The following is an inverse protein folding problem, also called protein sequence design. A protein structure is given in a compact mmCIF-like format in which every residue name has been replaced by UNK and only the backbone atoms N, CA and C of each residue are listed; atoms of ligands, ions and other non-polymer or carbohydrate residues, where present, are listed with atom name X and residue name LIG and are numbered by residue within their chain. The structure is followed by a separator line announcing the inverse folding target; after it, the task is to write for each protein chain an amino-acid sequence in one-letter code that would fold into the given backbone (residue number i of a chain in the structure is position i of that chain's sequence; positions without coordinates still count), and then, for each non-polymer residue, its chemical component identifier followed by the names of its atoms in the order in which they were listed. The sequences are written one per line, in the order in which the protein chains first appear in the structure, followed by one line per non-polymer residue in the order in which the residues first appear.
data_IF_007456689780
#
_entry.id   IF_007456689780
#
_cell.length_a   1.000
_cell.length_b   1.000
_cell.length_c   1.000
_cell.angle_alpha   90.00
_cell.angle_beta   90.00
_cell.angle_gamma   90.00
#
_symmetry.space_group_name_H-M   'P 1'
#
loop_
_entity.id
_entity.type
_entity.pdbx_description
1 polymer ?
#
# COMPACT_ATOMS: atom_id res chain seq x y z
N UNK A 1 -7.71 -39.23 0.02
CA UNK A 1 -8.81 -37.94 -0.76
C UNK A 1 -10.13 -37.93 0.55
N UNK A 2 -10.01 -36.82 1.16
CA UNK A 2 -11.05 -36.92 1.81
C UNK A 2 -11.19 -35.01 1.94
N UNK A 3 -11.27 -34.52 1.45
CA UNK A 3 -11.36 -32.58 1.61
C UNK A 3 -13.03 -32.76 2.59
N UNK A 4 -12.35 -32.31 3.96
CA UNK A 4 -13.29 -32.65 4.68
C UNK A 4 -13.76 -31.21 4.16
N UNK A 5 -14.72 -31.05 4.16
CA UNK A 5 -15.94 -30.13 3.44
C UNK A 5 -16.43 -29.62 4.64
N UNK A 6 -15.50 -28.67 5.84
CA UNK A 6 -15.69 -28.23 7.05
C UNK A 6 -16.78 -27.34 7.07
N UNK A 7 -17.55 -27.54 7.60
CA UNK A 7 -19.21 -26.83 7.92
C UNK A 7 -19.07 -25.43 8.04
N UNK A 8 -19.44 -24.17 7.42
CA UNK A 8 -19.16 -22.87 7.60
C UNK A 8 -19.72 -22.32 9.08
N UNK A 9 -20.27 -22.98 10.06
CA UNK A 9 -20.67 -22.51 11.37
C UNK A 9 -19.94 -22.09 12.22
N UNK A 10 -18.72 -22.00 11.98
CA UNK A 10 -17.94 -21.31 12.96
C UNK A 10 -16.62 -20.54 13.50
N UNK A 11 -16.73 -19.77 11.85
CA UNK A 11 -15.43 -18.87 11.34
C UNK A 11 -15.47 -17.74 12.19
N UNK A 12 -16.67 -17.18 12.46
CA UNK A 12 -16.73 -15.94 12.95
C UNK A 12 -16.95 -15.83 14.54
N UNK A 13 -15.56 -15.63 15.16
CA UNK A 13 -15.46 -15.24 16.60
C UNK A 13 -15.38 -13.45 17.36
N UNK A 14 -14.69 -13.02 15.53
CA UNK A 14 -15.12 -11.10 15.51
C UNK A 14 -16.11 -10.53 15.30
N UNK A 15 -16.34 -9.42 16.30
CA UNK A 15 -16.99 -8.61 15.52
C UNK A 15 -16.33 -7.62 14.63
N UNK A 16 -17.22 -6.43 14.07
CA UNK A 16 -16.51 -5.44 13.48
C UNK A 16 -16.61 -4.39 14.36
N UNK A 17 -17.27 -4.38 15.22
CA UNK A 17 -17.71 -2.77 16.71
C UNK A 17 -16.25 -3.50 17.74
N UNK A 18 -16.05 -4.35 18.23
CA UNK A 18 -14.74 -5.38 18.48
C UNK A 18 -13.45 -4.57 18.37
N UNK A 19 -13.06 -5.19 17.20
CA UNK A 19 -12.20 -4.89 16.51
C UNK A 19 -12.04 -3.65 16.74
N UNK A 20 -12.84 -2.76 16.10
CA UNK A 20 -12.63 -1.30 15.96
C UNK A 20 -12.30 -0.53 17.77
N UNK A 21 -13.07 -0.90 18.33
CA UNK A 21 -12.76 -0.59 19.67
C UNK A 21 -11.93 -0.92 20.34
N UNK A 22 -10.80 -2.45 20.25
CA UNK A 22 -9.95 -2.72 20.58
C UNK A 22 -8.50 -1.85 19.39
N UNK A 23 -8.54 -1.44 18.43
CA UNK A 23 -7.76 -0.54 17.90
C UNK A 23 -7.89 0.31 18.30
N UNK A 24 -9.30 1.14 18.54
CA UNK A 24 -9.26 2.67 18.90
C UNK A 24 -8.57 2.69 20.43
N UNK A 25 -8.92 1.66 21.23
CA UNK A 25 -8.10 1.77 22.26
C UNK A 25 -6.55 1.86 22.33
N UNK A 26 -6.26 0.74 21.67
CA UNK A 26 -4.49 0.63 20.95
C UNK A 26 -3.94 2.34 20.90
N UNK A 27 -4.58 2.46 20.08
CA UNK A 27 -4.56 3.53 19.31
C UNK A 27 -4.62 4.87 20.19
N UNK A 28 -5.44 5.12 21.06
CA UNK A 28 -5.42 5.84 22.38
C UNK A 28 -4.68 5.70 23.11
N UNK A 29 -4.07 4.72 23.17
CA UNK A 29 -2.70 4.20 24.30
C UNK A 29 -1.39 5.04 24.32
N UNK A 30 -0.82 4.91 22.63
CA UNK A 30 0.03 5.49 22.66
C UNK A 30 -0.31 6.43 21.29
N UNK A 31 -1.38 7.41 21.78
CA UNK A 31 -1.65 8.59 20.36
C UNK A 31 -0.65 8.94 19.59
N UNK A 32 0.41 9.92 20.35
CA UNK A 32 1.25 10.71 19.33
C UNK A 32 2.12 9.88 18.50
N UNK A 33 3.17 8.63 19.11
CA UNK A 33 3.67 7.74 18.38
C UNK A 33 2.95 7.15 17.00
N UNK A 34 1.36 6.75 17.89
CA UNK A 34 0.73 6.15 16.25
C UNK A 34 0.53 6.85 15.25
N UNK A 35 0.50 8.31 15.54
CA UNK A 35 0.48 9.71 14.57
C UNK A 35 0.99 9.39 13.63
N UNK A 36 2.55 9.51 14.39
CA UNK A 36 3.89 9.90 13.57
C UNK A 36 4.44 8.40 12.55
N UNK A 37 4.24 7.21 13.50
CA UNK A 37 4.32 6.32 12.69
C UNK A 37 2.90 6.56 11.46
N UNK A 38 2.08 6.43 11.42
CA UNK A 38 0.98 6.33 10.44
C UNK A 38 1.36 7.74 9.41
N UNK A 39 1.67 8.65 9.98
CA UNK A 39 2.16 9.85 9.10
C UNK A 39 3.26 9.35 7.94
N UNK A 40 4.35 8.78 8.45
CA UNK A 40 5.56 8.46 8.06
C UNK A 40 5.15 7.17 7.09
N UNK A 41 4.33 6.38 7.47
CA UNK A 41 3.69 5.01 6.34
C UNK A 41 2.97 6.16 5.64
N UNK A 42 2.24 6.96 5.39
CA UNK A 42 1.15 7.62 4.53
C UNK A 42 1.96 8.46 3.65
N UNK A 43 3.09 9.43 4.43
CA UNK A 43 3.77 10.11 2.98
C UNK A 43 4.63 9.48 2.49
N UNK A 44 5.49 7.94 2.79
CA UNK A 44 6.36 7.51 2.39
C UNK A 44 6.44 6.17 1.68
N UNK A 45 5.04 5.40 2.42
CA UNK A 45 4.30 4.13 1.73
C UNK A 45 3.24 4.41 0.47
N UNK A 46 2.18 5.05 1.28
CA UNK A 46 1.08 5.37 -0.14
C UNK A 46 1.63 7.01 -0.42
N UNK A 47 2.12 7.89 -0.39
CA UNK A 47 2.11 9.25 -1.22
C UNK A 47 3.10 9.23 -2.03
N UNK A 48 3.95 8.77 -2.69
CA UNK A 48 4.84 8.43 -3.26
C UNK A 48 4.07 8.28 -5.15
N UNK A 49 2.81 7.45 -5.04
CA UNK A 49 2.20 7.59 -6.45
C UNK A 49 1.96 8.30 -6.87
N UNK A 50 1.13 9.71 -6.09
CA UNK A 50 0.54 10.58 -6.92
C UNK A 50 1.62 11.66 -7.31
N UNK A 51 2.52 12.10 -6.27
CA UNK A 51 3.90 12.61 -6.74
C UNK A 51 4.20 12.44 -8.17
N UNK A 52 4.77 11.52 -8.35
CA UNK A 52 4.47 10.93 -9.25
C UNK A 52 4.87 10.71 -10.91
N UNK A 53 2.63 10.59 -10.76
CA UNK A 53 2.24 10.27 -11.90
C UNK A 53 1.88 11.97 -12.33
N UNK A 54 1.55 13.11 -11.58
CA UNK A 54 1.38 14.60 -11.43
C UNK A 54 2.72 15.00 -12.28
N UNK A 55 4.15 14.89 -11.70
CA UNK A 55 5.42 15.35 -12.29
C UNK A 55 5.51 14.64 -13.91
N UNK A 56 4.94 13.25 -14.25
CA UNK A 56 4.77 12.97 -15.76
C UNK A 56 3.50 13.51 -16.63
N UNK A 57 2.67 13.59 -16.10
CA UNK A 57 1.99 14.59 -16.87
C UNK A 57 2.01 15.84 -16.93
N UNK A 58 2.49 16.19 -16.15
CA UNK A 58 3.14 17.69 -16.18
C UNK A 58 4.34 18.25 -17.27
N UNK A 59 5.09 17.19 -17.38
CA UNK A 59 6.35 16.63 -18.29
C UNK A 59 5.87 16.62 -19.88
N UNK A 60 4.91 15.79 -19.83
CA UNK A 60 4.33 15.35 -21.23
C UNK A 60 3.62 16.27 -21.72
N UNK A 61 2.29 16.94 -20.94
CA UNK A 61 1.93 18.40 -21.32
C UNK A 61 2.65 19.33 -21.47
N UNK A 62 3.91 19.99 -21.39
CA UNK A 62 4.54 20.96 -21.27
C UNK A 62 5.83 20.39 -23.20
N UNK A 63 5.67 19.35 -23.05
CA UNK A 63 6.42 19.11 -24.39
C UNK A 63 5.28 19.02 -25.74
N UNK A 64 3.52 19.47 -25.03
CA UNK A 64 2.96 19.57 -26.32
C UNK A 64 2.42 20.89 -26.84
N UNK A 65 3.01 21.55 -25.75
CA UNK A 65 2.34 23.04 -26.03
C UNK A 65 3.63 24.06 -26.33
N UNK A 66 4.57 23.51 -27.23
CA UNK A 66 5.26 24.21 -28.29
C UNK A 66 4.59 24.79 -29.48
N UNK A 67 3.40 24.50 -30.03
CA UNK A 67 3.09 25.35 -31.30
C UNK A 67 3.46 26.37 -30.97
N UNK A 68 3.58 27.51 -31.13
CA UNK A 68 4.01 29.17 -31.06
C UNK A 68 3.23 29.51 -32.37
N UNK A 69 2.12 29.94 -32.75
CA UNK A 69 1.46 30.39 -33.68
C UNK A 69 1.95 32.07 -33.87
N UNK A 70 2.80 31.72 -35.27
CA UNK A 70 3.19 33.36 -35.59
C UNK A 70 2.54 33.66 -37.41
N UNK A 71 1.68 34.48 -36.52
CA UNK A 71 0.93 34.99 -37.89
C UNK A 71 1.58 36.08 -38.69
N UNK A 72 2.67 35.78 -39.46
CA UNK A 72 3.04 36.92 -40.39
C UNK A 72 2.53 37.22 -41.25
N UNK A 73 1.82 38.71 -41.73
CA UNK A 73 0.59 39.35 -42.45
C UNK A 73 1.46 39.96 -43.59
N UNK A 74 1.74 38.82 -44.81
CA UNK A 74 2.09 39.39 -46.34
C UNK A 74 1.13 40.79 -47.26
N UNK A 75 1.43 41.57 -47.53
CA UNK A 75 0.14 42.57 -47.92
C UNK A 75 -0.73 42.10 -49.33
N UNK A 76 -0.09 40.62 -50.01
CA UNK A 76 -0.71 40.71 -51.44
C UNK A 76 -2.03 39.24 -50.67
N UNK A 77 -2.62 38.83 -49.66
CA UNK A 77 -3.83 38.31 -49.56
C UNK A 77 -4.09 37.02 -49.75
N UNK A 78 -2.76 36.25 -48.90
CA UNK A 78 -3.05 34.84 -49.47
C UNK A 78 -2.15 34.17 -47.81
N UNK A 79 -3.30 33.71 -46.96
CA UNK A 79 -3.19 33.23 -45.89
C UNK A 79 -2.80 31.73 -46.48
N UNK A 80 -1.05 31.61 -46.20
CA UNK A 80 -0.99 30.38 -45.80
C UNK A 80 -0.36 29.95 -44.96
N UNK A 81 -1.12 29.07 -43.72
CA UNK A 81 -1.00 27.86 -42.81
C UNK A 81 0.21 27.57 -43.41
N UNK A 82 1.51 28.05 -42.99
CA UNK A 82 2.68 27.67 -42.59
C UNK A 82 3.18 26.64 -41.10
N UNK A 83 2.46 25.51 -41.39
CA UNK A 83 2.67 24.45 -40.04
C UNK A 83 4.26 24.61 -40.00
N UNK A 84 5.32 25.61 -39.44
CA UNK A 84 6.31 25.07 -39.24
C UNK A 84 6.77 24.26 -38.00
N UNK A 85 6.67 22.85 -38.34
CA UNK A 85 6.91 21.42 -37.59
C UNK A 85 8.48 22.20 -37.53
N UNK A 86 9.15 23.02 -37.13
CA UNK A 86 10.61 23.00 -36.42
C UNK A 86 11.05 22.55 -35.45
N UNK A 87 10.80 21.23 -35.04
CA UNK A 87 11.48 20.54 -34.37
C UNK A 87 12.87 20.33 -34.74
N UNK A 88 14.03 22.21 -34.51
CA UNK A 88 15.25 22.43 -34.40
C UNK A 88 15.93 20.90 -33.65
N UNK A 89 17.46 20.46 -34.78
CA UNK A 89 17.87 19.55 -33.85
C UNK A 89 18.11 19.87 -32.22
N UNK A 90 18.67 21.03 -31.99
CA UNK A 90 18.92 21.57 -30.73
C UNK A 90 17.67 21.24 -29.79
N UNK A 91 16.15 21.41 -30.44
CA UNK A 91 14.83 21.37 -29.52
C UNK A 91 14.70 19.53 -29.39
N UNK A 92 14.79 19.11 -30.39
CA UNK A 92 15.10 17.43 -30.50
C UNK A 92 15.96 16.59 -28.91
N UNK A 93 17.26 17.37 -29.18
CA UNK A 93 18.00 17.10 -27.96
C UNK A 93 17.79 17.34 -26.85
N UNK A 94 17.46 18.81 -26.76
CA UNK A 94 17.06 19.15 -24.92
C UNK A 94 15.95 18.33 -24.67
N UNK A 95 14.64 18.24 -25.52
CA UNK A 95 14.25 17.32 -25.42
C UNK A 95 14.19 15.77 -24.72
N UNK A 96 15.26 15.38 -25.20
CA UNK A 96 15.58 14.35 -25.15
C UNK A 96 16.25 14.06 -23.89
N UNK A 97 17.10 15.03 -23.30
CA UNK A 97 18.27 15.00 -22.38
C UNK A 97 16.76 14.80 -21.28
N UNK A 98 15.92 15.94 -21.06
CA UNK A 98 14.95 16.27 -20.22
C UNK A 98 14.23 14.93 -20.00
N UNK A 99 13.79 14.29 -21.37
CA UNK A 99 13.27 12.88 -21.21
C UNK A 99 14.27 11.85 -20.29
N UNK A 100 15.19 12.00 -20.49
CA UNK A 100 16.41 10.94 -19.69
C UNK A 100 16.92 11.26 -18.50
N UNK A 101 16.49 12.48 -18.02
CA UNK A 101 16.92 12.98 -16.69
C UNK A 101 15.35 12.48 -15.87
N UNK A 102 13.96 12.97 -16.45
CA UNK A 102 13.23 12.80 -15.75
C UNK A 102 12.97 11.14 -15.63
N UNK A 103 13.17 10.71 -16.62
CA UNK A 103 12.94 9.05 -17.05
C UNK A 103 14.37 8.27 -16.23
N UNK A 104 15.01 8.33 -15.52
CA UNK A 104 16.36 8.23 -14.56
C UNK A 104 15.83 8.73 -13.55
N UNK A 105 15.43 9.88 -12.88
CA UNK A 105 14.57 10.28 -11.56
C UNK A 105 13.41 9.33 -11.29
N UNK A 106 12.98 9.07 -12.25
CA UNK A 106 11.66 8.16 -11.81
C UNK A 106 12.25 6.92 -11.26
N UNK A 107 13.03 6.10 -12.08
CA UNK A 107 13.51 4.82 -11.93
C UNK A 107 14.60 4.61 -10.47
N UNK A 108 15.18 5.99 -10.05
CA UNK A 108 15.53 6.37 -9.13
C UNK A 108 14.46 6.27 -7.77
N UNK A 109 13.60 6.82 -7.88
CA UNK A 109 12.05 6.53 -6.98
C UNK A 109 11.51 5.75 -6.77
N UNK A 110 11.42 5.02 -7.87
CA UNK A 110 11.09 2.76 -7.80
C UNK A 110 11.92 2.21 -7.27
N UNK A 111 12.92 2.13 -7.29
CA UNK A 111 13.73 1.67 -6.50
C UNK A 111 14.16 1.97 -5.18
N UNK A 112 14.15 3.20 -4.75
CA UNK A 112 14.22 3.26 -3.39
C UNK A 112 12.76 3.25 -3.32
N UNK A 113 11.43 3.33 -3.51
CA UNK A 113 10.14 2.84 -3.13
C UNK A 113 9.59 1.32 -2.90
N UNK A 114 11.03 0.64 -3.43
CA UNK A 114 11.33 -0.70 -3.72
C UNK A 114 11.98 -1.49 -2.47
N UNK A 115 13.25 -0.37 -1.93
CA UNK A 115 14.18 -1.08 -1.26
C UNK A 115 13.48 -0.10 -0.07
N UNK A 116 13.94 0.98 -0.02
CA UNK A 116 13.48 1.92 1.15
C UNK A 116 11.77 1.41 1.73
N UNK A 117 10.87 1.72 1.59
CA UNK A 117 9.43 1.57 1.47
C UNK A 117 8.66 0.67 2.19
N UNK A 118 8.94 -1.00 1.20
CA UNK A 118 8.43 -1.96 1.58
C UNK A 118 9.04 -2.79 3.17
N UNK A 119 10.68 -2.43 3.46
CA UNK A 119 10.37 -2.56 4.77
C UNK A 119 10.24 -2.27 5.76
N UNK A 120 10.09 -0.79 5.53
CA UNK A 120 9.27 0.39 6.31
C UNK A 120 7.65 0.08 6.59
N UNK A 121 7.18 -0.25 5.56
CA UNK A 121 5.76 -0.93 5.82
C UNK A 121 5.25 -2.30 6.74
N UNK A 122 6.59 -3.13 6.63
CA UNK A 122 6.43 -4.25 7.66
C UNK A 122 7.20 -3.58 9.15
N UNK A 123 8.03 -2.59 9.24
CA UNK A 123 8.44 -2.08 10.65
C UNK A 123 6.85 -1.46 11.28
N UNK A 124 6.10 -1.29 10.04
CA UNK A 124 4.82 -0.42 10.71
C UNK A 124 3.77 -1.15 11.11
N UNK A 125 3.88 -2.52 10.71
CA UNK A 125 2.81 -3.31 10.93
C UNK A 125 3.38 -4.21 12.11
N UNK A 126 4.54 -3.74 12.34
CA UNK A 126 5.59 -4.42 13.81
C UNK A 126 4.92 -3.25 14.56
N UNK A 127 5.02 -2.40 14.49
CA UNK A 127 5.04 -1.25 15.70
C UNK A 127 3.34 -1.58 15.99
N UNK A 128 2.30 -1.28 14.98
CA UNK A 128 0.76 -1.25 15.71
C UNK A 128 0.54 -2.87 16.26
N UNK A 129 0.77 -4.25 15.76
CA UNK A 129 1.00 -5.24 16.17
C UNK A 129 1.54 -5.20 18.03
N UNK A 130 2.44 -4.56 18.10
CA UNK A 130 2.87 -4.20 19.25
C UNK A 130 2.55 -3.55 20.41
N UNK A 131 1.76 -2.43 19.46
CA UNK A 131 0.74 -1.10 20.28
C UNK A 131 -0.78 -1.44 20.64
N UNK A 132 -0.84 -3.06 20.20
CA UNK A 132 -2.28 -3.62 21.00
C UNK A 132 -1.34 -4.08 22.45
N UNK A 133 -0.53 -4.32 22.62
CA UNK A 133 0.03 -5.14 24.10
C UNK A 133 0.32 -4.17 25.14
N UNK A 134 1.80 -3.47 24.37
CA UNK A 134 2.40 -2.07 24.98
C UNK A 134 2.50 -1.05 24.29
N UNK A 135 3.64 -0.01 24.46
CA UNK A 135 3.28 1.34 23.90
C UNK A 135 4.91 0.97 23.04
N UNK A 136 5.06 0.38 22.01
CA UNK A 136 5.97 0.61 21.76
C UNK A 136 6.54 1.93 21.03
N UNK A 137 8.58 2.04 20.76
CA UNK A 137 8.73 3.41 19.82
C UNK A 137 8.81 3.16 18.83
N UNK A 138 9.32 4.54 18.01
CA UNK A 138 8.96 4.98 16.77
C UNK A 138 10.06 3.86 15.98
N UNK A 139 10.77 3.81 16.75
CA UNK A 139 12.01 2.85 16.74
C UNK A 139 12.01 2.06 15.74
N UNK A 140 10.62 1.27 15.73
CA UNK A 140 10.42 -0.10 15.66
C UNK A 140 10.35 -0.39 14.01
N UNK A 141 9.76 1.08 13.26
CA UNK A 141 9.88 1.15 11.84
C UNK A 141 10.98 0.75 11.25
N UNK A 142 11.93 0.91 12.18
CA UNK A 142 13.54 0.21 11.80
C UNK A 142 13.72 -1.43 11.45
N UNK A 143 12.36 -1.86 12.19
CA UNK A 143 12.97 -3.49 12.71
C UNK A 143 13.36 -4.52 11.40
N UNK A 144 12.79 -4.35 10.21
CA UNK A 144 13.24 -4.60 9.00
C UNK A 144 14.50 -4.76 8.45
N UNK A 145 15.22 -3.61 8.54
CA UNK A 145 16.68 -3.24 8.49
C UNK A 145 17.13 -4.12 9.23
N UNK A 146 17.08 -4.24 10.30
CA UNK A 146 18.34 -4.86 11.82
C UNK A 146 18.32 -6.72 11.79
N UNK A 147 17.44 -7.09 10.84
CA UNK A 147 17.38 -8.29 10.89
C UNK A 147 18.23 -9.43 10.27
N UNK A 148 19.17 -8.68 9.03
CA UNK A 148 19.63 -9.49 8.42
C UNK A 148 18.85 -10.01 7.01
N UNK A 149 17.23 -9.90 7.20
CA UNK A 149 16.48 -9.96 6.88
C UNK A 149 15.86 -9.02 5.43
N UNK A 150 16.32 -8.22 5.22
CA UNK A 150 15.82 -7.53 4.25
C UNK A 150 15.92 -7.33 3.39
N UNK A 151 16.60 -8.26 2.46
CA UNK A 151 16.41 -8.84 1.04
C UNK A 151 15.38 -9.68 0.69
N UNK A 152 14.86 -10.33 1.66
CA UNK A 152 13.85 -11.83 1.70
C UNK A 152 12.33 -11.07 1.83
N UNK A 153 12.28 -10.04 2.96
CA UNK A 153 11.83 -9.12 3.18
C UNK A 153 10.80 -7.85 2.05
N UNK A 154 12.23 -7.26 1.04
CA UNK A 154 12.05 -6.66 0.13
C UNK A 154 11.16 -7.64 -0.91
N UNK A 155 11.90 -8.24 -1.69
CA UNK A 155 11.36 -9.32 -2.40
C UNK A 155 9.81 -10.25 -2.36
N UNK A 156 10.01 -10.15 -1.05
CA UNK A 156 8.32 -10.68 -0.73
C UNK A 156 7.24 -9.97 -0.95
N UNK A 157 7.19 -8.61 -0.17
CA UNK A 157 6.61 -7.73 -0.67
C UNK A 157 6.25 -7.12 -2.01
N UNK A 158 7.74 -6.72 -2.85
CA UNK A 158 7.64 -6.60 -3.96
C UNK A 158 6.69 -8.10 -5.05
N UNK A 159 7.44 -8.90 -4.90
CA UNK A 159 6.78 -9.95 -5.31
C UNK A 159 4.82 -10.06 -5.22
N UNK A 160 4.39 -9.36 -3.62
CA UNK A 160 3.21 -9.47 -3.51
C UNK A 160 2.49 -8.56 -4.16
N UNK A 161 2.86 -7.37 -4.22
CA UNK A 161 2.52 -6.46 -5.28
C UNK A 161 2.44 -6.22 -6.52
N UNK A 162 3.58 -7.39 -6.92
CA UNK A 162 3.75 -7.37 -8.81
C UNK A 162 2.63 -8.61 -9.26
N UNK A 163 2.53 -9.63 -7.99
CA UNK A 163 1.13 -10.69 -8.24
C UNK A 163 -0.01 -9.94 -8.32
N UNK A 164 -0.53 -9.33 -6.95
CA UNK A 164 -1.69 -8.37 -7.11
C UNK A 164 -1.64 -7.16 -8.21
N UNK A 165 -1.00 -6.59 -9.00
CA UNK A 165 -0.72 -5.89 -9.59
C UNK A 165 -1.22 -6.34 -11.31
N UNK A 166 -0.88 -7.67 -11.29
CA UNK A 166 -0.78 -8.81 -12.87
C UNK A 166 -2.00 -9.19 -12.87
N UNK A 167 -2.75 -9.51 -11.62
CA UNK A 167 -4.40 -9.85 -11.58
C UNK A 167 -5.47 -8.45 -11.82
N UNK A 168 -4.85 -7.66 -11.19
CA UNK A 168 -5.73 -6.55 -11.33
C UNK A 168 -5.26 -5.76 -12.66
N UNK A 169 -4.35 -6.16 -13.68
CA UNK A 169 -4.27 -5.90 -15.16
C UNK A 169 -4.99 -6.60 -15.73
N UNK A 170 -5.33 -7.77 -15.37
CA UNK A 170 -5.82 -8.83 -15.92
C UNK A 170 -7.71 -8.35 -16.00
N UNK A 171 -8.13 -8.55 -14.92
CA UNK A 171 -9.24 -8.38 -13.97
C UNK A 171 -9.21 -7.68 -13.36
N UNK A 172 -10.11 -6.43 -12.69
CA UNK A 172 -10.19 -5.74 -11.79
C UNK A 172 -10.81 -6.42 -10.51
N UNK A 173 -11.85 -7.28 -10.74
CA UNK A 173 -12.30 -8.07 -9.73
C UNK A 173 -11.36 -9.09 -8.80
N UNK A 174 -10.67 -9.82 -9.71
CA UNK A 174 -9.90 -11.10 -9.38
C UNK A 174 -8.66 -10.03 -8.50
N UNK A 175 -8.01 -8.86 -8.92
CA UNK A 175 -7.10 -8.27 -8.36
C UNK A 175 -7.47 -7.50 -7.19
N UNK A 176 -8.65 -7.44 -6.44
CA UNK A 176 -9.40 -6.66 -5.43
C UNK A 176 -9.22 -8.19 -4.55
N UNK A 177 -10.12 -9.31 -5.02
CA UNK A 177 -10.07 -10.48 -4.19
C UNK A 177 -8.31 -10.99 -3.93
N UNK A 178 -7.60 -10.91 -4.88
CA UNK A 178 -6.24 -11.04 -4.40
C UNK A 178 -5.52 -9.99 -3.38
N UNK A 179 -5.58 -8.85 -3.61
CA UNK A 179 -5.12 -8.26 -3.03
C UNK A 179 -5.72 -8.40 -1.40
N UNK A 180 -6.88 -8.61 -0.98
CA UNK A 180 -7.29 -9.36 0.10
C UNK A 180 -6.86 -10.66 0.70
N UNK A 181 -6.38 -11.44 -0.06
CA UNK A 181 -5.48 -12.88 -0.41
C UNK A 181 -4.53 -12.64 0.74
N UNK A 182 -3.49 -11.66 0.14
CA UNK A 182 -2.52 -11.31 0.61
C UNK A 182 -2.64 -10.11 1.67
N UNK A 183 -3.26 -9.95 1.80
CA UNK A 183 -3.47 -8.41 2.80
C UNK A 183 -2.24 -8.93 4.25
N UNK A 184 -2.40 -9.79 4.45
CA UNK A 184 -1.94 -10.43 6.04
C UNK A 184 0.03 -10.69 5.74
N UNK A 185 0.35 -10.86 4.81
CA UNK A 185 1.81 -11.09 4.42
C UNK A 185 2.67 -9.91 4.86
N UNK A 186 2.73 -8.81 4.62
CA UNK A 186 3.83 -7.98 5.70
C UNK A 186 3.64 -8.16 7.21
N UNK A 187 2.05 -8.23 7.56
CA UNK A 187 1.80 -8.57 9.73
C UNK A 187 2.63 -9.76 9.72
N UNK A 188 2.62 -10.78 8.81
CA UNK A 188 3.37 -12.25 8.79
C UNK A 188 4.95 -12.12 9.16
N UNK A 189 5.58 -11.46 8.45
CA UNK A 189 6.74 -11.02 8.15
C UNK A 189 7.37 -10.27 9.13
N UNK A 190 7.02 -9.12 9.96
CA UNK A 190 6.62 -8.75 11.06
C UNK A 190 6.66 -9.21 12.16
N UNK A 191 5.66 -10.30 12.37
CA UNK A 191 6.13 -11.61 13.55
C UNK A 191 7.04 -12.37 13.17
N UNK A 192 7.41 -13.11 12.09
CA UNK A 192 8.64 -13.89 11.69
C UNK A 192 9.17 -13.55 10.93
N UNK A 193 10.76 -13.06 11.00
CA UNK A 193 11.42 -12.44 10.34
C UNK A 193 12.34 -13.45 9.53
N UNK A 194 12.32 -14.55 10.05
CA UNK A 194 12.40 -15.95 9.56
C UNK A 194 11.72 -16.13 8.44
N UNK A 195 10.45 -16.36 8.28
CA UNK A 195 9.63 -16.99 7.85
C UNK A 195 9.89 -17.07 5.94
N UNK A 196 9.56 -18.29 5.36
CA UNK A 196 10.11 -18.13 4.18
C UNK A 196 8.74 -17.20 3.50
N UNK A 197 9.05 -17.13 1.80
CA UNK A 197 8.15 -16.31 1.33
C UNK A 197 6.58 -17.24 0.84
N UNK A 198 7.02 -18.12 0.69
CA UNK A 198 6.35 -19.46 0.23
C UNK A 198 5.21 -19.66 1.55
N UNK A 199 5.36 -19.87 2.48
CA UNK A 199 5.03 -20.32 3.84
C UNK A 199 3.72 -18.34 4.14
N UNK A 200 4.62 -17.54 4.05
CA UNK A 200 4.15 -16.17 4.45
C UNK A 200 3.01 -16.06 3.47
N UNK A 201 3.10 -16.41 2.05
CA UNK A 201 1.93 -16.33 0.79
C UNK A 201 0.78 -17.35 1.25
N UNK A 202 1.29 -18.58 1.65
CA UNK A 202 0.38 -19.50 1.77
C UNK A 202 -0.29 -19.23 3.16
N UNK A 203 0.31 -18.94 4.76
CA UNK A 203 -0.45 -18.74 5.46
C UNK A 203 -1.44 -17.29 5.74
N UNK A 204 -1.04 -16.74 4.62
CA UNK A 204 -1.87 -15.56 4.47
C UNK A 204 -3.16 -15.65 3.46
N UNK A 205 -3.36 -16.61 2.88
CA UNK A 205 -4.37 -17.41 2.36
C UNK A 205 -5.18 -17.85 3.69
N UNK A 206 -4.28 -18.63 4.44
CA UNK A 206 -5.35 -19.68 4.73
C UNK A 206 -5.99 -19.23 5.95
N UNK A 207 -5.11 -17.86 6.37
CA UNK A 207 -5.55 -16.24 7.43
C UNK A 207 -6.83 -16.09 6.69
N UNK A 208 -7.06 -15.64 5.45
CA UNK A 208 -7.68 -14.79 4.83
C UNK A 208 -8.94 -15.54 4.58
N UNK A 209 -8.77 -16.88 4.52
CA UNK A 209 -9.62 -18.05 4.05
C UNK A 209 -11.29 -17.77 4.79
N UNK A 210 -12.33 -17.39 4.02
CA UNK A 210 -13.86 -17.03 4.31
C UNK A 210 -13.83 -16.10 4.87
N UNK A 211 -12.71 -15.26 5.39
CA UNK A 211 -12.96 -13.81 6.16
C UNK A 211 -12.33 -12.35 4.70
N UNK A 212 -12.58 -12.91 3.59
CA UNK A 212 -12.60 -11.69 2.73
C UNK A 212 -13.35 -10.54 2.45
N UNK A 213 -14.92 -11.25 3.07
CA UNK A 213 -16.26 -10.58 2.63
C UNK A 213 -15.68 -9.49 3.64
N UNK A 214 -15.88 -10.10 5.31
CA UNK A 214 -15.91 -9.65 6.73
C UNK A 214 -14.73 -8.15 6.79
N UNK A 215 -13.61 -8.43 6.34
CA UNK A 215 -12.51 -7.57 5.97
C UNK A 215 -12.58 -6.49 5.32
N UNK A 216 -13.91 -7.05 3.80
CA UNK A 216 -14.51 -5.70 2.88
C UNK A 216 -15.26 -4.94 3.54
N UNK A 217 -16.20 -5.61 4.32
CA UNK A 217 -17.10 -4.65 5.23
C UNK A 217 -16.75 -3.75 6.25
N UNK A 218 -15.50 -4.26 7.02
CA UNK A 218 -14.96 -3.63 7.63
C UNK A 218 -14.28 -2.42 6.87
N UNK A 219 -13.63 -2.75 5.90
CA UNK A 219 -12.96 -1.49 5.40
C UNK A 219 -13.82 -0.51 4.79
N UNK A 220 -15.02 -0.90 4.17
CA UNK A 220 -15.99 -0.20 3.52
C UNK A 220 -16.92 0.77 5.27
N UNK A 221 -16.67 0.48 6.63
CA UNK A 221 -16.78 1.29 7.21
C UNK A 221 -16.30 2.06 7.87
N UNK A 222 -15.16 2.46 7.55
CA UNK A 222 -14.07 3.52 7.32
C UNK A 222 -14.10 5.05 5.91
N UNK A 223 -14.81 4.54 5.29
CA UNK A 223 -15.38 5.07 3.78
C UNK A 223 -15.85 6.14 4.40
N UNK A 224 -16.97 6.32 5.85
CA UNK A 224 -17.76 7.14 6.34
C UNK A 224 -16.32 8.40 6.66
N UNK A 225 -15.82 7.41 7.34
CA UNK A 225 -14.83 8.51 8.11
C UNK A 225 -13.42 9.15 7.21
N UNK A 226 -13.07 8.48 5.67
CA UNK A 226 -12.47 8.99 4.68
C UNK A 226 -13.12 10.14 4.52
N UNK A 227 -14.48 10.22 4.10
CA UNK A 227 -15.01 10.81 3.76
C UNK A 227 -14.97 12.77 4.40
N UNK A 228 -15.48 12.23 5.44
CA UNK A 228 -15.54 13.28 6.78
C UNK A 228 -14.15 14.20 6.56
N UNK A 229 -12.72 13.10 6.31
CA UNK A 229 -11.60 13.54 6.02
C UNK A 229 -11.45 14.42 4.75
N UNK A 230 -12.01 14.53 3.75
CA UNK A 230 -11.94 15.39 2.46
C UNK A 230 -12.83 16.56 3.30
N UNK A 231 -13.58 16.59 3.85
CA UNK A 231 -14.36 18.07 4.66
C UNK A 231 -13.03 18.96 5.98
N UNK A 232 -12.40 18.19 6.31
CA UNK A 232 -11.26 19.00 7.19
C UNK A 232 -9.96 18.97 6.30
N UNK A 233 -9.98 19.08 5.02
CA UNK A 233 -8.37 19.05 4.06
C UNK A 233 -7.53 18.21 4.26
N UNK A 234 -7.97 16.58 4.79
CA UNK A 234 -7.02 15.75 5.27
C UNK A 234 -6.74 15.88 6.80
N UNK A 235 -6.87 16.91 7.21
CA UNK A 235 -6.13 16.64 9.12
C UNK A 235 -6.82 15.46 9.63
N UNK A 236 -8.09 15.35 9.61
CA UNK A 236 -8.65 14.36 9.91
C UNK A 236 -8.22 12.63 9.63
N UNK A 237 -7.65 12.54 8.48
CA UNK A 237 -7.38 11.61 7.92
C UNK A 237 -5.21 11.29 9.14
N UNK A 238 -4.64 12.36 8.91
CA UNK A 238 -3.53 12.35 9.65
C UNK A 238 -3.51 12.05 10.99
N UNK A 239 -4.05 12.82 11.56
CA UNK A 239 -4.34 12.93 13.25
C UNK A 239 -5.43 11.74 13.65
N UNK A 240 -6.35 10.67 13.04
CA UNK A 240 -7.15 10.33 13.71
C UNK A 240 -7.72 9.19 12.44
N UNK A 241 -8.08 9.49 11.49
CA UNK A 241 -8.51 7.97 10.85
C UNK A 241 -7.18 6.83 10.25
N UNK A 242 -5.97 7.60 9.53
CA UNK A 242 -4.82 6.68 9.51
C UNK A 242 -4.73 5.48 10.29
N UNK A 243 -4.33 6.43 11.60
CA UNK A 243 -3.32 5.48 12.75
C UNK A 243 -4.26 4.49 13.44
N UNK A 244 -5.74 4.87 13.65
CA UNK A 244 -6.59 4.29 13.72
C UNK A 244 -7.25 3.17 12.63
N UNK A 245 -7.22 3.19 11.59
CA UNK A 245 -6.95 2.34 10.65
C UNK A 245 -6.04 1.42 10.80
N UNK A 246 -4.73 1.52 10.57
CA UNK A 246 -4.06 0.76 11.05
C UNK A 246 -4.02 0.13 11.99
N UNK A 247 -4.32 -0.05 13.21
CA UNK A 247 -4.01 -0.29 14.74
C UNK A 247 -5.08 -1.12 14.47
N UNK A 248 -6.89 -1.00 14.04
CA UNK A 248 -7.51 -2.17 13.25
C UNK A 248 -7.18 -2.87 12.79
N UNK A 249 -6.40 -2.78 11.46
CA UNK A 249 -5.74 -3.67 11.36
C UNK A 249 -4.91 -4.56 11.83
N UNK A 250 -4.33 -4.04 12.64
CA UNK A 250 -3.47 -4.83 13.29
C UNK A 250 -3.84 -6.50 14.41
N UNK A 251 -5.14 -5.28 15.08
CA UNK A 251 -5.84 -6.26 15.85
C UNK A 251 -6.70 -7.45 14.84
N UNK A 252 -7.00 -6.90 14.11
CA UNK A 252 -7.99 -8.58 12.55
C UNK A 252 -6.25 -9.10 12.86
N UNK A 253 -5.43 -9.03 12.66
CA UNK A 253 -3.99 -9.87 12.19
C UNK A 253 -4.14 -10.45 13.24
N UNK A 254 -3.66 -10.11 14.68
CA UNK A 254 -3.77 -11.16 15.81
C UNK A 254 -4.59 -12.07 16.28
N UNK A 255 -6.23 -11.32 15.68
CA UNK A 255 -7.41 -11.94 16.36
C UNK A 255 -7.43 -13.31 15.19
N UNK A 256 -7.01 -13.00 13.76
CA UNK A 256 -7.06 -14.23 12.72
C UNK A 256 -6.23 -15.20 12.94
N UNK A 257 -5.00 -14.65 13.43
CA UNK A 257 -3.62 -15.65 14.32
C UNK A 257 -4.11 -16.45 14.87
N UNK A 258 -4.68 -15.57 16.01
CA UNK A 258 -4.91 -16.44 17.22
C UNK A 258 -6.40 -17.95 17.15
N UNK A 259 -7.24 -17.22 16.14
CA UNK A 259 -7.94 -18.18 15.61
C UNK A 259 -7.58 -19.43 14.91
N UNK A 260 -6.48 -19.04 14.08
CA UNK A 260 -6.11 -20.07 13.01
C UNK A 260 -4.74 -20.81 13.77
N UNK A 261 -4.77 -20.77 15.41
CA UNK A 261 -3.85 -21.66 16.18
C UNK A 261 -4.46 -22.81 16.97
N UNK A 262 -5.78 -21.77 17.34
CA UNK A 262 -6.89 -22.63 18.38
C UNK A 262 -7.45 -23.86 17.25
N UNK A 263 -7.44 -23.47 15.95
CA UNK A 263 -8.15 -24.49 15.03
C UNK A 263 -7.41 -25.85 15.06
N UNK A 264 -5.84 -25.03 14.99
CA UNK A 264 -5.07 -26.31 14.66
C UNK A 264 -4.90 -27.13 15.90
N UNK A 265 -5.03 -26.45 17.22
CA UNK A 265 -4.63 -26.93 18.04
C UNK A 265 -6.24 -28.16 18.54
N UNK A 266 -7.37 -28.05 18.42
CA UNK A 266 -8.62 -28.70 18.17
C UNK A 266 -8.44 -29.91 17.04
N UNK A 267 -8.34 -29.19 16.35
CA UNK A 267 -7.74 -30.85 15.22
C UNK A 267 -6.88 -31.34 15.43
N UNK A 268 -6.37 -31.41 15.92
CA UNK A 268 -4.69 -31.81 16.48
C UNK A 268 -4.64 -31.92 17.82
N UNK A 269 -5.39 -32.65 18.73
CA UNK A 269 -5.06 -32.69 20.07
C UNK A 269 -3.94 -33.75 20.44
N UNK A 270 -2.78 -32.84 20.52
CA UNK A 270 -1.66 -33.98 21.38
C UNK A 270 -1.64 -34.82 21.83
N UNK A 271 -1.65 -35.99 21.59
CA UNK A 271 -1.82 -37.56 21.78
C UNK A 271 -0.73 -37.34 22.97
#
# INVERSE_FOLDING_TARGET
MQIVCMKKENYMTWTRFDLKERGKAAFQRNYWHSVLVALILMIFVNGGSSAISNTWNQVTSSSNSNGSYYTEYFDDGIVGNVYSSGTSIPGMLVSGVVAAVVGGAMLVGVLLRIFLLNPLEVGGCRFFMENSEYQPTVGRLGYAFQNGMYGKTVLTLFLRKLFIGLWALLLIVPGIVKSYEYRMVPYLLADDPNMTRQDAFRLSKELMYGQKWDTFVLDLSFIGWSLLSVCTCGLLAIFYVNPYVQATNAELFLELKRQYFANRQNAYPSM
#
